data_IF_117271489011
#
_entry.id   IF_117271489011
#
_cell.length_a   1.000
_cell.length_b   1.000
_cell.length_c   1.000
_cell.angle_alpha   90.00
_cell.angle_beta   90.00
_cell.angle_gamma   90.00
#
_symmetry.space_group_name_H-M   'P 1'
#
loop_
_entity.id
_entity.type
_entity.pdbx_description
1 polymer ?
#
# COMPACT_ATOMS: atom_id res chain seq x y z
N UNK A 1 -18.23 2.70 0.34
CA UNK A 1 -17.14 1.91 0.56
C UNK A 1 -16.73 1.65 -0.71
N UNK A 2 -15.68 2.18 -0.91
CA UNK A 2 -14.74 1.91 -2.21
C UNK A 2 -14.49 0.19 -2.73
N UNK A 3 -14.12 -0.03 -1.80
CA UNK A 3 -13.55 -2.06 -1.68
C UNK A 3 -14.04 -2.81 -0.41
N UNK A 4 -14.32 -3.87 -0.94
CA UNK A 4 -14.74 -4.56 -0.04
C UNK A 4 -14.30 -5.42 0.61
N UNK A 5 -14.17 -5.97 1.92
CA UNK A 5 -13.43 -7.01 2.48
C UNK A 5 -13.65 -8.44 1.74
N UNK A 6 -12.20 -8.73 1.64
CA UNK A 6 -11.81 -10.03 1.11
C UNK A 6 -11.49 -9.67 -0.33
N UNK A 7 -11.60 -8.61 -1.13
CA UNK A 7 -11.11 -8.16 -2.12
C UNK A 7 -9.50 -8.20 -2.33
N UNK A 8 -8.91 -8.64 -3.25
CA UNK A 8 -7.44 -8.35 -3.07
C UNK A 8 -6.95 -7.31 -4.11
N UNK A 9 -5.82 -6.52 -3.65
CA UNK A 9 -5.71 -5.18 -3.85
C UNK A 9 -4.15 -5.19 -3.84
N UNK A 10 -3.32 -3.99 -4.41
CA UNK A 10 -1.62 -3.89 -4.38
C UNK A 10 -1.44 -2.58 -3.47
N UNK A 11 -0.60 -2.47 -2.85
CA UNK A 11 0.08 -1.26 -1.68
C UNK A 11 1.20 -1.21 -2.29
N UNK A 12 1.89 -0.02 -1.59
CA UNK A 12 3.58 0.18 -1.54
C UNK A 12 3.76 -0.17 -0.05
N UNK A 13 5.29 -1.07 -0.27
CA UNK A 13 5.45 -1.57 1.11
C UNK A 13 7.09 -1.49 1.27
N UNK A 14 7.23 -1.30 2.44
CA UNK A 14 8.73 -0.68 2.89
C UNK A 14 9.89 -2.41 2.80
N UNK A 15 10.60 -2.68 2.11
CA UNK A 15 11.13 -3.90 2.06
C UNK A 15 12.49 -3.52 2.62
N UNK A 16 12.68 -4.07 3.91
CA UNK A 16 14.05 -3.45 4.33
C UNK A 16 15.30 -4.37 3.89
N UNK A 17 15.37 -5.26 2.98
CA UNK A 17 16.08 -6.23 2.64
C UNK A 17 16.86 -4.96 1.16
N UNK A 18 16.20 -4.54 0.55
CA UNK A 18 16.51 -3.71 -0.59
C UNK A 18 16.54 -1.77 -0.33
N UNK A 19 15.74 -1.71 1.14
CA UNK A 19 15.81 -0.41 1.37
C UNK A 19 14.76 0.50 0.50
N UNK A 20 13.90 -0.18 -0.12
CA UNK A 20 12.77 0.42 -0.92
C UNK A 20 11.22 -0.04 -0.54
N UNK A 21 10.44 1.07 -1.27
CA UNK A 21 9.36 0.61 -1.27
C UNK A 21 9.24 -0.25 -2.55
N UNK A 22 8.14 -1.42 -2.39
CA UNK A 22 8.02 -2.41 -3.72
C UNK A 22 6.40 -2.56 -3.56
N UNK A 23 5.74 -2.76 -4.65
CA UNK A 23 4.25 -3.11 -4.92
C UNK A 23 4.10 -4.55 -3.93
N UNK A 24 2.92 -4.77 -3.43
CA UNK A 24 2.71 -6.17 -2.49
C UNK A 24 1.27 -6.48 -2.46
N UNK A 25 1.13 -7.54 -2.93
CA UNK A 25 -0.58 -8.10 -3.06
C UNK A 25 -0.94 -7.77 -1.74
N UNK A 26 -2.18 -8.01 -1.44
CA UNK A 26 -2.28 -7.58 -0.12
C UNK A 26 -4.16 -7.88 -0.21
N UNK A 27 -4.90 -7.92 1.41
CA UNK A 27 -6.20 -8.39 0.99
C UNK A 27 -6.60 -7.64 2.39
N UNK A 28 -8.30 -7.26 1.82
CA UNK A 28 -8.77 -6.38 2.81
C UNK A 28 -9.32 -7.00 3.90
N UNK A 29 -9.29 -7.03 4.86
CA UNK A 29 -9.96 -7.92 6.12
C UNK A 29 -11.09 -7.09 6.80
N UNK A 30 -10.46 -6.11 6.64
CA UNK A 30 -11.33 -4.63 7.84
C UNK A 30 -12.05 -3.62 6.90
N UNK A 31 -12.47 -2.78 7.47
CA UNK A 31 -12.59 -0.94 6.85
C UNK A 31 -13.51 -0.34 8.26
N UNK A 32 -12.71 0.86 8.31
CA UNK A 32 -13.39 2.05 9.00
C UNK A 32 -13.18 3.42 8.94
N UNK A 33 -13.68 4.34 9.35
CA UNK A 33 -14.02 5.23 8.73
C UNK A 33 -13.08 6.15 10.48
N UNK A 34 -11.67 6.74 10.37
CA UNK A 34 -11.44 7.73 11.30
C UNK A 34 -12.19 8.86 11.59
N UNK A 35 -12.31 8.93 12.55
CA UNK A 35 -13.34 10.00 12.88
C UNK A 35 -12.61 11.45 12.66
N UNK A 36 -11.27 11.26 13.04
CA UNK A 36 -10.54 12.42 13.51
C UNK A 36 -10.04 13.00 11.70
N UNK A 37 -9.67 12.58 10.84
CA UNK A 37 -9.91 13.19 9.65
C UNK A 37 -10.66 12.47 8.48
N UNK A 38 -11.77 12.35 8.77
CA UNK A 38 -12.91 11.64 8.18
C UNK A 38 -12.93 10.91 6.83
N UNK A 39 -11.64 10.31 6.96
CA UNK A 39 -11.20 9.31 5.78
C UNK A 39 -11.27 7.62 6.44
N UNK A 40 -11.64 7.37 5.24
CA UNK A 40 -11.65 5.77 5.71
C UNK A 40 -10.25 4.99 5.42
N UNK A 41 -10.19 3.99 6.37
CA UNK A 41 -9.17 3.26 6.38
C UNK A 41 -9.61 1.54 6.47
N UNK A 42 -8.26 0.98 5.98
CA UNK A 42 -8.68 -0.61 5.59
C UNK A 42 -7.44 -1.37 6.45
N UNK A 43 -8.08 -2.34 6.81
CA UNK A 43 -7.20 -3.23 7.41
C UNK A 43 -6.63 -4.31 6.32
N UNK A 44 -5.54 -4.61 6.39
CA UNK A 44 -4.82 -5.37 4.90
C UNK A 44 -3.80 -6.77 5.53
N UNK A 45 -3.90 -7.98 4.85
CA UNK A 45 -3.04 -8.30 5.43
C UNK A 45 -2.07 -8.70 4.45
N UNK A 46 -0.91 -8.91 4.46
CA UNK A 46 0.03 -9.02 3.32
C UNK A 46 1.05 -10.69 3.00
N UNK A 47 1.02 -11.09 2.22
CA UNK A 47 1.74 -11.80 1.68
C UNK A 47 0.91 -13.31 2.07
N UNK A 48 0.93 -14.23 3.01
CA UNK A 48 -0.06 -15.08 3.32
C UNK A 48 -0.77 -15.16 4.29
N UNK A 49 -1.03 -14.01 4.67
CA UNK A 49 -2.39 -13.40 5.41
C UNK A 49 -1.85 -13.64 6.88
N UNK A 50 -0.52 -13.40 7.47
CA UNK A 50 -0.01 -13.53 8.97
C UNK A 50 0.07 -12.22 9.12
N UNK A 51 0.74 -11.06 8.30
CA UNK A 51 0.99 -9.90 9.07
C UNK A 51 -0.37 -9.03 8.50
N UNK A 52 -0.60 -8.18 9.82
CA UNK A 52 -1.71 -7.10 9.74
C UNK A 52 -1.37 -5.75 9.72
N UNK A 53 -1.57 -4.86 8.99
CA UNK A 53 -1.53 -3.38 8.44
C UNK A 53 -2.64 -2.73 8.48
N UNK A 54 -2.53 -1.62 8.08
CA UNK A 54 -3.69 -0.41 8.00
C UNK A 54 -3.48 0.48 6.95
N UNK A 55 -3.79 0.77 5.73
CA UNK A 55 -3.95 1.41 4.98
C UNK A 55 -4.95 2.54 4.48
N UNK A 56 -5.19 3.77 3.70
CA UNK A 56 -5.92 4.89 3.75
C UNK A 56 -6.48 4.24 2.20
N UNK A 57 -7.30 4.45 2.03
CA UNK A 57 -7.88 4.05 0.99
C UNK A 57 -7.19 4.36 -0.50
N UNK A 58 -6.79 5.72 -0.76
CA UNK A 58 -6.02 6.52 -2.08
C UNK A 58 -3.91 5.60 -1.56
N UNK A 59 -3.86 4.60 -0.67
CA UNK A 59 -3.00 4.01 -0.58
C UNK A 59 -3.09 2.68 -0.91
N UNK A 60 -4.48 1.99 -1.38
CA UNK A 60 -4.59 1.10 -2.68
C UNK A 60 -4.84 0.94 -3.61
N UNK A 61 -4.57 0.06 -4.48
CA UNK A 61 -4.80 -0.19 -5.69
C UNK A 61 -4.88 -1.51 -6.51
N UNK A 62 -6.16 -1.28 -7.28
CA UNK A 62 -6.74 -2.38 -7.93
C UNK A 62 -5.68 -3.28 -8.75
N UNK A 63 -4.26 -2.30 -9.62
CA UNK A 63 -3.53 -2.99 -10.41
C UNK A 63 -2.59 -2.63 -9.89
N UNK A 64 -1.24 -3.54 -10.58
CA UNK A 64 -0.21 -3.36 -9.96
C UNK A 64 0.48 -2.15 -10.46
N UNK A 65 0.73 -2.12 -11.86
CA UNK A 65 1.04 -0.65 -12.27
C UNK A 65 1.04 0.59 -11.39
N UNK A 66 -0.16 0.57 -10.83
CA UNK A 66 -0.53 2.07 -10.25
C UNK A 66 0.40 2.04 -8.86
N UNK A 67 0.20 0.63 -8.19
CA UNK A 67 0.88 0.44 -6.90
C UNK A 67 2.42 0.59 -6.96
N UNK A 68 3.01 0.46 -8.51
CA UNK A 68 4.66 0.36 -8.88
C UNK A 68 4.51 2.03 -8.77
N UNK A 69 3.74 2.82 -9.43
CA UNK A 69 4.10 4.33 -9.58
C UNK A 69 3.94 4.93 -8.23
N UNK A 70 2.98 4.80 -7.47
CA UNK A 70 2.97 5.07 -5.94
C UNK A 70 4.38 4.56 -5.36
N UNK A 71 4.75 3.43 -5.94
CA UNK A 71 6.31 3.41 -5.16
C UNK A 71 7.28 3.95 -5.50
N UNK A 72 7.31 4.03 -6.80
CA UNK A 72 8.38 5.25 -7.33
C UNK A 72 8.05 6.72 -6.37
N UNK A 73 7.02 7.02 -6.66
CA UNK A 73 6.95 8.49 -5.91
C UNK A 73 7.21 8.18 -4.42
N UNK A 74 6.91 7.31 -3.44
CA UNK A 74 7.40 7.26 -2.00
C UNK A 74 9.31 6.87 -2.44
N UNK A 75 9.82 6.25 -3.58
CA UNK A 75 11.27 6.30 -3.32
C UNK A 75 12.02 7.71 -3.25
N UNK A 76 11.06 8.53 -4.45
CA UNK A 76 11.60 9.87 -5.01
C UNK A 76 11.56 10.31 -3.75
N UNK A 77 10.71 10.26 -2.93
CA UNK A 77 10.67 11.34 -1.82
C UNK A 77 10.82 10.74 -1.09
N UNK A 78 11.81 9.31 -0.69
CA UNK A 78 12.61 9.30 0.52
C UNK A 78 14.04 9.32 0.22
N UNK A 79 14.36 9.07 -0.95
CA UNK A 79 15.85 9.09 -1.17
C UNK A 79 16.49 10.56 -2.41
N UNK A 80 15.66 11.06 -2.48
CA UNK A 80 15.94 12.29 -3.46
C UNK A 80 15.88 11.60 -4.78
N UNK A 81 15.76 10.74 -5.52
CA UNK A 81 16.25 10.30 -6.61
C UNK A 81 15.71 8.58 -6.86
N UNK A 82 15.84 8.42 -8.16
CA UNK A 82 14.45 6.98 -8.80
C UNK A 82 16.33 6.64 -8.87
N UNK A 83 16.35 5.10 -8.25
CA UNK A 83 17.59 4.52 -8.40
C UNK A 83 17.85 4.48 -9.55
N UNK A 84 17.37 3.82 -10.90
CA UNK A 84 17.52 3.33 -12.17
C UNK A 84 18.69 4.58 -12.49
N UNK A 85 18.27 5.95 -12.03
CA UNK A 85 19.04 6.32 -12.90
C UNK A 85 20.59 6.71 -12.77
N UNK A 86 21.06 5.68 -12.09
CA UNK A 86 22.55 5.36 -12.05
C UNK A 86 23.05 5.16 -12.68
#
# INVERSE_FOLDING_TARGET
>A
MRYKVGETLFTAVMIPEIGRYAPRKCKIVDSEIDPTINCRVYTITLGCGKEKTWRYEEELFKNFDNAMKDCDVKNLAKFGSIPEDM
#
